data_IF_769025583020
#
_entry.id   IF_769025583020
#
_cell.length_a   1.000
_cell.length_b   1.000
_cell.length_c   1.000
_cell.angle_alpha   90.00
_cell.angle_beta   90.00
_cell.angle_gamma   90.00
#
_symmetry.space_group_name_H-M   'P 1'
#
loop_
_entity.id
_entity.type
_entity.pdbx_description
1 polymer ?
#
# COMPACT_ATOMS: atom_id res chain seq x y z
N UNK A 1 -9.17 21.16 6.96
CA UNK A 1 -10.36 20.17 7.14
C UNK A 1 -9.85 18.87 7.55
N UNK A 2 -10.41 18.00 8.51
CA UNK A 2 -9.90 16.91 9.22
C UNK A 2 -9.13 16.26 8.11
N UNK A 3 -8.18 15.61 8.65
CA UNK A 3 -7.25 14.80 7.67
C UNK A 3 -7.85 13.32 7.64
N UNK A 4 -8.78 12.53 6.58
CA UNK A 4 -9.30 11.33 6.24
C UNK A 4 -8.40 10.40 5.81
N UNK A 5 -8.13 9.00 6.43
CA UNK A 5 -7.84 7.68 5.88
C UNK A 5 -8.87 6.98 5.08
N UNK A 6 -9.56 7.25 3.85
CA UNK A 6 -10.84 6.08 3.67
C UNK A 6 -9.80 4.66 3.16
N UNK A 7 -10.64 3.88 3.66
CA UNK A 7 -10.08 1.96 3.49
C UNK A 7 -11.49 1.65 2.58
N UNK A 8 -10.97 0.66 1.33
CA UNK A 8 -11.77 -0.15 1.50
C UNK A 8 -11.65 -1.95 1.28
N UNK A 9 -12.50 -2.52 1.87
CA UNK A 9 -12.08 -3.66 2.27
C UNK A 9 -10.95 -4.22 3.75
N UNK A 10 -10.90 -5.02 3.94
CA UNK A 10 -9.37 -4.79 4.86
C UNK A 10 -8.52 -6.01 4.66
N UNK A 11 -7.39 -5.58 5.07
CA UNK A 11 -5.79 -6.97 4.87
C UNK A 11 -6.33 -8.10 4.93
N UNK A 12 -6.89 -8.16 6.20
CA UNK A 12 -7.25 -9.58 7.09
C UNK A 12 -8.55 -10.54 6.12
N UNK A 13 -9.20 -9.79 5.67
CA UNK A 13 -10.40 -10.46 4.21
C UNK A 13 -9.87 -10.82 3.39
N UNK A 14 -8.84 -9.81 2.41
CA UNK A 14 -7.77 -10.11 1.64
C UNK A 14 -7.00 -11.39 1.85
N UNK A 15 -6.29 -11.60 3.23
CA UNK A 15 -5.75 -12.70 3.60
C UNK A 15 -6.37 -13.84 3.44
N UNK A 16 -7.45 -13.46 3.59
CA UNK A 16 -8.75 -14.87 3.89
C UNK A 16 -9.34 -15.40 2.00
N UNK A 17 -8.32 -14.03 1.24
CA UNK A 17 -8.61 -15.22 0.05
C UNK A 17 -9.97 -14.05 -0.18
N UNK A 18 -10.79 -13.39 -0.44
CA UNK A 18 -11.29 -12.38 -0.88
C UNK A 18 -10.63 -11.42 -1.54
N UNK A 19 -10.78 -11.89 -2.99
CA UNK A 19 -9.62 -11.23 -4.19
C UNK A 19 -10.62 -10.74 -4.94
N UNK A 20 -11.72 -10.72 -5.09
CA UNK A 20 -12.78 -10.27 -6.12
C UNK A 20 -12.58 -8.69 -5.48
N UNK A 21 -12.37 -8.17 -6.65
CA UNK A 21 -13.19 -6.77 -6.95
C UNK A 21 -13.93 -6.04 -6.33
N UNK A 22 -14.13 -5.02 -5.70
CA UNK A 22 -16.00 -4.91 -5.49
C UNK A 22 -15.32 -2.86 -5.11
N UNK A 23 -14.93 -2.51 -5.42
CA UNK A 23 -14.56 -0.84 -5.67
C UNK A 23 -13.94 -0.45 -6.85
N UNK A 24 -14.27 0.26 -8.16
CA UNK A 24 -13.35 0.57 -8.93
C UNK A 24 -12.22 1.78 -8.27
N UNK A 25 -11.35 2.03 -9.44
CA UNK A 25 -9.63 2.64 -9.32
C UNK A 25 -10.45 3.81 -8.74
N UNK A 26 -11.74 4.35 -9.87
CA UNK A 26 -12.17 5.96 -10.35
C UNK A 26 -13.03 6.46 -8.50
N UNK A 27 -13.70 5.80 -7.93
CA UNK A 27 -14.24 5.22 -6.69
C UNK A 27 -13.17 6.37 -5.35
N UNK A 28 -12.02 5.15 -5.72
CA UNK A 28 -10.80 5.25 -4.43
C UNK A 28 -10.04 7.06 -4.95
N UNK A 29 -9.89 6.93 -6.27
CA UNK A 29 -9.41 8.48 -6.56
C UNK A 29 -10.04 9.91 -5.84
N UNK A 30 -11.96 9.72 -5.80
CA UNK A 30 -12.61 10.59 -5.29
C UNK A 30 -12.08 10.77 -3.83
N UNK A 31 -11.58 9.69 -2.71
CA UNK A 31 -11.67 9.93 -2.01
C UNK A 31 -10.17 10.19 -1.62
N UNK A 32 -9.31 10.32 -2.28
CA UNK A 32 -7.56 10.59 -2.25
C UNK A 32 -7.08 10.32 -3.12
N UNK A 33 -5.69 10.87 -3.05
CA UNK A 33 -4.54 11.17 -4.37
C UNK A 33 -3.30 10.67 -4.04
N UNK A 34 -3.18 10.18 -3.08
CA UNK A 34 -1.95 9.25 -2.54
C UNK A 34 -2.42 7.90 -1.80
N UNK A 35 -1.92 6.50 -2.04
CA UNK A 35 -2.44 5.84 -1.63
C UNK A 35 -1.67 4.42 -1.81
N UNK A 36 -2.38 3.09 -1.59
CA UNK A 36 -1.88 1.92 -2.33
C UNK A 36 -3.11 1.12 -2.18
N UNK A 37 -3.33 0.11 -3.24
CA UNK A 37 -4.17 -0.91 -3.30
C UNK A 37 -3.50 -2.09 -4.26
N UNK A 38 -4.23 -3.56 -4.33
CA UNK A 38 -3.89 -4.31 -5.06
C UNK A 38 -5.36 -4.49 -5.87
N UNK A 39 -5.31 -4.90 -7.43
CA UNK A 39 -6.27 -5.44 -8.29
C UNK A 39 -7.06 -6.48 -8.20
N UNK A 40 -7.92 -6.78 -8.48
CA UNK A 40 -9.01 -8.41 -8.48
C UNK A 40 -7.97 -9.24 -8.58
N UNK A 41 -8.35 -10.63 -7.70
CA UNK A 41 -7.49 -11.63 -7.95
C UNK A 41 -5.62 -11.54 -6.91
N UNK A 42 -6.13 -10.26 -6.11
CA UNK A 42 -4.54 -9.62 -5.74
C UNK A 42 -3.52 -9.40 -6.99
N UNK A 43 -3.88 -9.18 -8.07
CA UNK A 43 -3.43 -9.03 -9.12
C UNK A 43 -2.46 -7.58 -9.05
N UNK A 44 -0.83 -7.59 -8.16
CA UNK A 44 0.10 -6.77 -8.45
C UNK A 44 -0.03 -5.68 -7.21
N UNK A 45 0.35 -4.68 -7.64
CA UNK A 45 0.91 -3.60 -6.41
C UNK A 45 -0.39 -2.29 -7.00
N UNK A 46 -0.86 -1.42 -6.50
CA UNK A 46 -1.76 -0.24 -7.10
C UNK A 46 -0.90 0.37 -6.27
N UNK A 47 -0.64 1.89 -6.71
CA UNK A 47 0.02 3.15 -6.55
C UNK A 47 -0.75 3.88 -6.71
N UNK A 48 -1.41 4.72 -5.79
CA UNK A 48 -1.86 6.37 -6.35
C UNK A 48 -1.19 7.14 -5.81
N UNK A 49 -0.69 8.10 -6.68
CA UNK A 49 0.37 9.26 -6.30
C UNK A 49 -0.19 10.17 -7.37
N UNK A 50 -0.20 11.31 -6.75
CA UNK A 50 -0.12 12.49 -7.16
C UNK A 50 -1.71 12.85 -8.46
N UNK A 51 -2.95 11.64 -7.79
CA UNK A 51 -4.14 11.80 -8.41
C UNK A 51 -4.45 11.21 -9.81
N UNK A 52 -3.36 10.07 -9.54
CA UNK A 52 -2.98 8.87 -10.82
C UNK A 52 -3.28 7.66 -9.77
N UNK A 53 -3.52 6.66 -10.50
CA UNK A 53 -3.12 5.05 -10.09
C UNK A 53 -2.25 4.42 -11.02
N UNK A 54 -1.48 3.69 -10.52
CA UNK A 54 -0.69 3.01 -11.54
C UNK A 54 -0.28 1.54 -10.55
N UNK A 55 -0.18 0.29 -11.69
CA UNK A 55 -0.24 -0.82 -11.14
C UNK A 55 1.02 -1.51 -11.76
N UNK A 56 1.67 -2.35 -11.15
CA UNK A 56 2.69 -2.95 -11.27
C UNK A 56 2.74 -4.33 -10.71
N UNK A 57 2.75 -5.45 -12.06
CA UNK A 57 2.47 -6.53 -12.20
C UNK A 57 3.45 -7.67 -11.43
N UNK A 58 3.34 -9.12 -11.63
CA UNK A 58 3.93 -10.31 -11.53
C UNK A 58 5.02 -10.17 -12.72
N UNK A 59 4.61 -9.51 -14.22
CA UNK A 59 5.56 -9.88 -14.93
C UNK A 59 6.53 -8.18 -15.38
N UNK A 60 6.54 -7.81 -14.24
CA UNK A 60 7.56 -6.51 -14.19
C UNK A 60 7.21 -5.24 -15.07
N UNK A 61 5.73 -5.29 -15.57
CA UNK A 61 5.11 -4.11 -16.37
C UNK A 61 4.54 -3.10 -15.06
N UNK A 62 4.49 -1.80 -15.63
CA UNK A 62 4.06 -0.18 -14.95
C UNK A 62 3.16 0.50 -15.72
N UNK A 63 1.82 0.29 -15.63
CA UNK A 63 0.85 0.80 -16.60
C UNK A 63 0.28 1.86 -15.30
N UNK A 64 -0.10 2.94 -16.03
CA UNK A 64 -1.31 4.36 -15.51
C UNK A 64 -2.67 3.25 -15.95
N UNK A 65 -3.01 2.95 -15.00
CA UNK A 65 -4.57 2.73 -14.76
C UNK A 65 -5.76 3.56 -15.36
N UNK A 66 -6.84 2.68 -16.06
CA UNK A 66 -8.09 3.69 -16.49
C UNK A 66 -8.77 4.02 -15.47
N UNK A 67 -9.14 3.45 -14.50
CA UNK A 67 -9.62 4.11 -13.20
C UNK A 67 -11.08 3.11 -13.40
N UNK A 68 -11.35 2.07 -14.55
CA UNK A 68 -12.38 1.37 -14.19
C UNK A 68 -12.19 0.02 -13.89
N UNK A 69 -10.47 -0.56 -13.61
CA UNK A 69 -10.53 -1.39 -12.80
C UNK A 69 -10.73 -2.02 -11.50
N UNK A 70 -11.08 -3.16 -11.14
CA UNK A 70 -11.25 -3.24 -9.65
C UNK A 70 -10.36 -3.84 -8.65
N UNK A 71 -10.94 -3.09 -7.53
CA UNK A 71 -10.23 -3.50 -6.34
C UNK A 71 -10.97 -3.99 -5.37
N UNK A 72 -10.04 -4.94 -4.33
CA UNK A 72 -10.88 -5.54 -3.40
C UNK A 72 -10.42 -4.94 -1.98
N UNK A 73 -9.47 -4.35 -2.42
CA UNK A 73 -8.42 -3.65 -1.18
C UNK A 73 -7.53 -2.37 -1.76
N UNK A 74 -7.89 -1.19 -0.90
CA UNK A 74 -7.52 0.02 -1.28
C UNK A 74 -7.28 0.79 -0.03
N UNK A 75 -6.66 1.35 0.65
CA UNK A 75 -6.13 2.88 1.17
C UNK A 75 -6.09 3.54 0.84
N UNK A 76 -6.38 5.32 0.95
CA UNK A 76 -6.05 6.13 0.49
C UNK A 76 -6.20 7.59 1.10
N UNK A 77 -5.80 8.75 0.60
CA UNK A 77 -5.57 10.03 1.22
C UNK A 77 -5.79 11.33 0.69
N UNK A 78 -6.51 11.98 0.84
CA UNK A 78 -6.33 13.59 0.31
C UNK A 78 -5.26 13.77 0.81
N UNK A 79 -3.72 13.78 0.68
CA UNK A 79 -2.61 13.95 0.75
C UNK A 79 -1.96 15.43 1.10
N UNK A 80 -2.03 15.89 2.44
CA UNK A 80 -1.45 17.72 2.81
C UNK A 80 -0.38 17.57 3.63
N UNK A 81 1.05 17.39 3.52
CA UNK A 81 1.74 17.06 5.12
C UNK A 81 1.76 18.46 5.97
N UNK A 82 1.83 17.59 7.54
CA UNK A 82 1.74 18.12 8.22
C UNK A 82 3.07 18.63 8.62
N UNK A 83 4.34 17.75 8.29
CA UNK A 83 5.71 17.45 8.48
C UNK A 83 6.52 17.16 7.13
N UNK A 84 7.15 18.09 7.14
CA UNK A 84 8.59 17.92 6.13
C UNK A 84 10.08 18.16 6.12
N UNK A 85 10.76 17.11 5.41
CA UNK A 85 11.87 17.17 5.69
C UNK A 85 12.80 16.98 4.86
N UNK A 86 14.35 16.69 5.04
CA UNK A 86 15.29 16.80 3.84
C UNK A 86 15.95 15.42 4.55
N UNK A 87 16.18 14.29 4.09
CA UNK A 87 17.23 13.04 4.94
C UNK A 87 17.88 12.41 3.46
N UNK A 88 18.93 12.14 3.82
CA UNK A 88 20.47 11.41 3.20
C UNK A 88 21.02 10.43 3.73
N UNK A 89 21.61 9.74 2.83
CA UNK A 89 22.47 8.28 3.05
C UNK A 89 22.45 7.68 4.57
N UNK A 90 20.83 6.95 4.08
CA UNK A 90 20.69 5.97 5.20
C UNK A 90 19.57 4.53 4.31
N UNK A 91 19.48 3.50 5.44
CA UNK A 91 18.76 2.56 4.80
C UNK A 91 17.20 3.18 4.98
N UNK A 92 16.62 2.48 4.81
CA UNK A 92 15.25 2.42 4.95
C UNK A 92 14.64 1.70 6.59
N UNK A 93 15.12 1.35 7.19
CA UNK A 93 15.06 1.48 8.57
C UNK A 93 15.18 2.78 9.46
N UNK A 94 16.53 3.35 9.12
CA UNK A 94 16.62 4.91 9.78
C UNK A 94 16.24 5.55 9.06
N UNK A 95 15.32 5.94 8.32
CA UNK A 95 14.10 6.86 7.66
C UNK A 95 12.80 6.58 8.15
N UNK A 96 12.85 5.34 8.61
CA UNK A 96 11.56 4.83 9.10
C UNK A 96 11.74 5.58 10.38
N UNK A 97 12.67 4.87 11.08
CA UNK A 97 13.09 5.44 12.64
C UNK A 97 13.03 6.89 12.71
N UNK A 98 13.08 7.79 12.07
CA UNK A 98 13.31 9.27 11.70
C UNK A 98 11.82 9.73 11.53
N UNK A 99 11.05 9.07 10.74
CA UNK A 99 9.49 9.20 10.45
C UNK A 99 8.71 8.97 11.72
N UNK A 100 8.64 7.69 12.43
CA UNK A 100 8.34 7.63 14.09
C UNK A 100 8.63 8.93 14.96
N UNK A 101 9.94 9.05 14.70
CA UNK A 101 10.44 10.34 15.48
C UNK A 101 9.25 11.76 15.19
N UNK A 102 9.03 11.89 13.86
CA UNK A 102 8.60 12.89 13.58
C UNK A 102 6.79 13.06 13.29
N UNK A 103 6.58 12.01 13.07
CA UNK A 103 4.42 11.39 13.62
C UNK A 103 4.59 12.06 14.94
N UNK A 104 3.47 12.63 14.86
CA UNK A 104 2.04 13.30 16.45
C UNK A 104 2.07 11.82 17.51
N UNK A 105 1.85 10.82 16.74
CA UNK A 105 1.91 9.61 17.67
C UNK A 105 1.92 7.87 17.14
N UNK A 106 2.61 7.32 17.70
CA UNK A 106 2.37 5.60 17.10
C UNK A 106 0.99 5.03 17.12
N UNK A 107 0.27 5.93 17.98
CA UNK A 107 -0.89 5.47 17.97
C UNK A 107 -2.19 6.03 17.09
N UNK A 108 -1.70 6.93 15.88
CA UNK A 108 -2.36 7.38 15.29
C UNK A 108 -2.22 6.74 13.64
N UNK A 109 -2.40 7.01 12.84
CA UNK A 109 -2.48 6.64 11.23
C UNK A 109 -1.54 7.92 10.91
N UNK A 110 -0.90 6.92 9.77
CA UNK A 110 -0.14 8.49 9.07
C UNK A 110 0.25 8.17 8.14
N UNK A 111 0.06 8.96 7.17
CA UNK A 111 0.40 8.93 5.47
C UNK A 111 2.08 10.04 5.13
N UNK A 112 2.63 8.35 4.48
CA UNK A 112 3.96 9.16 4.00
C UNK A 112 4.10 9.54 2.34
N UNK A 113 5.00 10.03 2.08
CA UNK A 113 5.74 10.49 1.01
C UNK A 113 7.27 10.21 0.63
N UNK A 114 8.18 9.66 0.37
CA UNK A 114 9.28 9.99 0.34
C UNK A 114 9.80 9.82 -1.07
N UNK A 115 10.25 10.89 -0.84
CA UNK A 115 10.40 11.13 -3.19
C UNK A 115 11.85 11.94 -3.05
N UNK A 116 12.69 11.37 -4.02
CA UNK A 116 13.79 12.12 -4.50
C UNK A 116 14.66 10.60 -5.28
N UNK A 117 16.30 10.50 -5.20
CA UNK A 117 16.90 9.95 -5.50
C UNK A 117 17.52 8.84 -4.56
N UNK A 118 17.18 7.35 -4.90
CA UNK A 118 17.15 6.15 -3.96
C UNK A 118 18.51 5.36 -4.47
N UNK A 119 19.65 5.27 -3.69
CA UNK A 119 20.74 4.58 -4.15
C UNK A 119 19.77 3.18 -4.61
N UNK A 120 19.49 2.70 -4.21
CA UNK A 120 19.14 0.96 -3.80
C UNK A 120 17.37 1.25 -3.99
N UNK A 121 16.47 0.29 -4.55
CA UNK A 121 15.25 0.21 -4.43
C UNK A 121 14.84 -1.03 -4.52
N UNK A 122 14.64 -2.49 -3.69
CA UNK A 122 13.99 -3.36 -3.93
C UNK A 122 12.67 -3.71 -3.58
N UNK A 123 11.68 -4.18 -4.58
CA UNK A 123 10.10 -4.07 -4.43
C UNK A 123 9.85 -5.57 -5.12
N UNK A 124 8.64 -6.24 -4.65
CA UNK A 124 8.22 -7.16 -4.88
C UNK A 124 6.64 -6.92 -6.06
N UNK A 125 5.68 -7.66 -6.22
CA UNK A 125 4.70 -7.87 -6.61
C UNK A 125 4.07 -8.58 -6.32
N UNK A 126 2.84 -8.74 -5.74
CA UNK A 126 2.03 -10.03 -6.18
C UNK A 126 1.71 -10.62 -6.93
N UNK A 127 1.61 -11.92 -7.05
CA UNK A 127 1.47 -12.63 -8.32
C UNK A 127 -0.01 -12.85 -8.71
N UNK A 128 -1.53 -12.39 -9.81
CA UNK A 128 -2.40 -12.75 -9.87
C UNK A 128 -3.10 -14.45 -9.13
N UNK A 129 -4.11 -14.61 -8.64
CA UNK A 129 -4.91 -15.55 -9.26
C UNK A 129 -6.21 -15.27 -9.71
N UNK A 130 -6.31 -16.33 -10.36
CA UNK A 130 -7.83 -16.55 -11.02
C UNK A 130 -8.89 -17.32 -10.05
N UNK A 131 -10.50 -17.55 -10.24
CA UNK A 131 -10.99 -18.49 -9.26
C UNK A 131 -11.16 -19.45 -9.38
N UNK A 132 -11.06 -20.76 -8.69
CA UNK A 132 -11.28 -20.04 -7.24
C UNK A 132 -10.09 -19.64 -6.32
N UNK A 133 -10.49 -18.81 -5.57
CA UNK A 133 -9.69 -17.85 -5.02
C UNK A 133 -9.06 -18.73 -3.67
N UNK A 134 -7.90 -18.77 -3.15
CA UNK A 134 -7.15 -19.14 -2.49
C UNK A 134 -6.52 -18.18 -1.35
N UNK A 135 -6.20 -18.26 -0.11
CA UNK A 135 -5.41 -17.66 1.11
C UNK A 135 -4.52 -16.96 0.26
N UNK A 136 -4.28 -15.73 0.64
CA UNK A 136 -3.15 -14.92 -0.04
C UNK A 136 -1.93 -14.95 0.47
N UNK A 137 -1.63 -16.38 1.41
CA UNK A 137 0.04 -16.28 1.79
C UNK A 137 0.46 -17.37 0.60
N UNK A 138 -0.30 -17.88 -0.01
CA UNK A 138 -0.33 -18.85 -1.13
C UNK A 138 0.68 -18.25 -1.99
N UNK A 139 -0.17 -17.13 -2.48
CA UNK A 139 0.27 -16.46 -3.87
C UNK A 139 2.05 -15.57 -2.97
N UNK A 140 1.92 -14.81 -1.92
CA UNK A 140 2.93 -14.01 -1.46
C UNK A 140 4.33 -14.74 -1.29
N UNK A 141 4.60 -15.76 -1.27
CA UNK A 141 5.24 -17.05 -1.36
C UNK A 141 5.88 -17.41 -2.63
N UNK A 142 5.28 -16.63 -3.82
CA UNK A 142 5.82 -16.95 -5.14
C UNK A 142 6.23 -15.14 -5.74
N UNK A 143 6.37 -14.05 -4.69
CA UNK A 143 6.15 -13.01 -5.24
C UNK A 143 7.86 -12.80 -6.17
N UNK A 144 7.57 -12.49 -7.40
CA UNK A 144 8.58 -12.01 -7.77
C UNK A 144 9.27 -10.74 -7.43
N UNK A 145 10.77 -10.26 -7.23
CA UNK A 145 11.28 -9.47 -7.04
C UNK A 145 12.08 -8.17 -7.83
N UNK A 146 11.88 -7.37 -7.37
CA UNK A 146 13.19 -6.58 -8.35
C UNK A 146 14.20 -5.12 -7.82
N UNK A 147 14.91 -5.73 -7.95
CA UNK A 147 15.99 -4.50 -7.94
C UNK A 147 16.33 -3.49 -8.56
N UNK A 148 16.36 -2.13 -8.49
CA UNK A 148 16.86 -0.89 -9.04
C UNK A 148 17.89 -0.32 -8.57
N UNK A 149 18.62 0.75 -9.12
CA UNK A 149 20.03 1.40 -8.50
C UNK A 149 19.97 2.59 -9.15
N UNK A 150 20.00 4.28 -8.16
CA UNK A 150 20.06 5.20 -8.44
C UNK A 150 18.85 5.70 -9.25
N UNK A 151 17.63 5.11 -8.88
CA UNK A 151 16.66 5.38 -8.87
C UNK A 151 15.96 6.78 -8.30
N UNK A 152 15.32 7.85 -9.11
CA UNK A 152 14.14 8.63 -8.41
C UNK A 152 13.31 8.18 -8.95
N UNK A 153 12.28 8.16 -7.62
CA UNK A 153 10.54 8.36 -7.38
C UNK A 153 10.38 8.44 -6.21
N UNK A 154 8.95 7.99 -5.67
CA UNK A 154 8.51 8.26 -4.70
C UNK A 154 8.03 6.83 -4.05
N UNK A 155 8.08 6.81 -2.49
CA UNK A 155 7.54 5.92 -2.21
C UNK A 155 6.54 6.49 -1.72
N UNK A 156 5.10 5.44 -1.01
CA UNK A 156 3.98 6.22 -0.72
C UNK A 156 3.38 5.17 0.21
N UNK A 157 2.60 5.48 1.16
CA UNK A 157 1.70 4.36 1.64
C UNK A 157 1.53 5.12 3.25
N UNK A 158 1.34 3.97 4.47
CA UNK A 158 0.87 4.15 5.29
C UNK A 158 1.81 3.27 6.33
N UNK A 159 2.02 4.60 7.95
CA UNK A 159 1.79 3.71 8.88
C UNK A 159 0.62 3.37 9.67
N UNK A 160 0.10 2.08 10.12
CA UNK A 160 -0.90 1.18 10.39
C UNK A 160 -0.40 1.14 12.18
N UNK A 161 -1.32 1.96 13.74
CA UNK A 161 -0.82 1.60 14.67
C UNK A 161 -0.88 -0.34 14.75
N UNK A 162 -0.43 -0.52 15.80
CA UNK A 162 -0.74 -2.44 16.17
C UNK A 162 -2.08 -2.31 16.74
N UNK A 163 -2.62 -1.54 17.29
CA UNK A 163 -4.11 -2.02 17.57
C UNK A 163 -5.51 -2.00 16.41
N UNK A 164 -4.41 -1.51 15.07
CA UNK A 164 -5.54 -2.18 13.58
C UNK A 164 -5.08 -3.12 12.81
N UNK A 165 -3.76 -3.60 13.18
CA UNK A 165 -3.41 -5.28 12.60
C UNK A 165 -4.17 -6.38 12.18
N UNK A 166 -4.49 -6.66 10.81
CA UNK A 166 -5.60 -7.12 10.44
C UNK A 166 -6.39 -6.15 9.60
N UNK A 167 -7.06 -5.39 10.24
CA UNK A 167 -7.45 -4.34 9.22
C UNK A 167 -6.66 -3.67 8.06
N UNK A 168 -4.97 -3.37 9.02
CA UNK A 168 -3.79 -2.77 7.16
C UNK A 168 -3.06 -3.61 8.23
N UNK A 169 -1.86 -3.63 7.51
CA UNK A 169 -0.45 -3.87 8.44
C UNK A 169 0.44 -3.22 9.52
N UNK A 170 0.07 -3.44 10.25
CA UNK A 170 1.33 -2.87 11.74
C UNK A 170 2.51 -2.94 11.17
N UNK A 171 2.63 -0.96 11.14
CA UNK A 171 3.79 -0.92 10.63
C UNK A 171 3.39 0.50 9.49
N UNK A 172 4.84 0.40 8.58
CA UNK A 172 4.93 0.67 7.52
C UNK A 172 4.40 -0.34 6.40
N UNK A 173 3.55 -0.18 5.53
CA UNK A 173 3.30 -0.57 4.23
C UNK A 173 3.04 0.46 2.85
N UNK A 174 4.09 0.24 2.27
CA UNK A 174 4.33 1.33 1.11
C UNK A 174 4.41 0.69 0.27
N UNK A 175 4.38 1.35 -0.89
CA UNK A 175 4.88 0.91 -2.35
C UNK A 175 5.26 2.21 -3.01
N UNK A 176 5.93 1.95 -4.19
CA UNK A 176 6.71 2.28 -4.78
C UNK A 176 6.76 3.31 -6.50
N UNK A 177 6.63 4.22 -6.68
CA UNK A 177 6.44 4.41 -8.18
C UNK A 177 8.09 5.41 -8.68
N UNK A 178 8.69 4.91 -9.81
CA UNK A 178 9.62 5.59 -10.47
C UNK A 178 9.12 7.09 -10.66
N UNK A 179 9.78 7.89 -11.25
CA UNK A 179 9.62 9.19 -12.11
C UNK A 179 9.19 8.78 -13.35
N UNK A 180 10.25 7.92 -14.06
CA UNK A 180 9.63 7.66 -15.28
C UNK A 180 8.47 6.66 -15.63
N UNK A 181 7.74 5.94 -14.35
CA UNK A 181 6.29 5.17 -15.01
C UNK A 181 6.81 4.24 -15.46
N UNK A 182 7.64 3.39 -15.00
CA UNK A 182 8.20 1.94 -15.56
C UNK A 182 8.52 1.04 -14.97
N UNK A 183 8.58 1.45 -13.30
CA UNK A 183 9.12 0.85 -12.22
C UNK A 183 8.36 0.75 -10.72
N UNK A 184 7.92 0.03 -10.42
CA UNK A 184 7.34 -0.03 -8.95
C UNK A 184 6.81 -0.95 -8.39
N UNK A 185 6.38 -1.02 -7.31
CA UNK A 185 6.01 -2.33 -6.35
C UNK A 185 5.71 -2.05 -5.26
N UNK A 186 5.35 -3.17 -4.29
CA UNK A 186 5.17 -3.08 -2.66
C UNK A 186 6.69 -3.02 -2.13
N UNK A 187 7.24 -2.27 -1.72
CA UNK A 187 8.43 -1.80 -1.00
C UNK A 187 9.04 -2.88 0.09
N UNK A 188 10.22 -3.90 -0.42
CA UNK A 188 10.75 -4.33 1.17
C UNK A 188 12.05 -3.70 1.46
N UNK A 189 13.15 -3.28 0.82
CA UNK A 189 14.27 -2.41 1.20
C UNK A 189 14.73 -1.55 0.61
N UNK A 190 15.05 -0.27 1.08
CA UNK A 190 16.13 1.05 0.16
C UNK A 190 16.89 1.27 0.43
N UNK A 191 17.74 2.01 0.28
CA UNK A 191 18.84 3.14 0.34
C UNK A 191 18.44 4.85 -0.03
N UNK A 192 18.38 5.70 0.43
CA UNK A 192 18.35 6.95 0.46
C UNK A 192 19.35 7.35 -0.28
N UNK A 193 20.31 8.47 -1.19
CA UNK A 193 20.96 8.96 -1.77
C UNK A 193 20.49 10.88 -0.83
N UNK A 194 19.42 11.12 -1.52
CA UNK A 194 18.74 12.59 -1.22
C UNK A 194 17.32 12.39 -1.53
N UNK A 195 16.64 12.57 -0.19
CA UNK A 195 15.05 12.93 -0.62
C UNK A 195 14.26 13.65 0.52
N UNK A 196 13.36 14.24 0.15
CA UNK A 196 12.60 14.80 0.71
C UNK A 196 11.22 13.55 1.54
N UNK A 197 10.96 13.86 3.00
CA UNK A 197 10.36 12.85 3.57
C UNK A 197 9.12 14.07 3.94
N UNK A 198 7.80 13.35 3.62
CA UNK A 198 6.39 14.42 4.54
C UNK A 198 5.35 12.97 4.76
N UNK A 199 4.92 14.27 6.17
CA UNK A 199 4.11 13.12 6.82
C UNK A 199 3.02 13.71 6.99
N UNK A 200 1.69 13.25 6.86
CA UNK A 200 0.23 13.53 7.24
C UNK A 200 -0.23 12.84 8.56
N UNK A 201 -0.38 13.43 9.63
CA UNK A 201 -0.92 12.62 10.42
C UNK A 201 -2.87 12.62 10.17
N UNK A 202 -3.11 11.30 10.67
CA UNK A 202 -4.53 11.26 10.01
C UNK A 202 -5.60 11.41 11.54
N UNK A 203 -6.56 12.29 11.44
CA UNK A 203 -7.51 12.89 12.30
C UNK A 203 -8.24 11.43 12.27
N UNK A 204 -8.86 11.45 11.11
CA UNK A 204 -10.50 10.32 11.05
C UNK A 204 -10.19 9.22 9.99
N UNK A 205 -10.54 8.02 10.49
CA UNK A 205 -10.20 6.65 9.74
C UNK A 205 -11.73 6.25 8.86
N UNK A 206 -12.03 6.24 8.04
CA UNK A 206 -13.26 5.23 7.47
C UNK A 206 -13.47 4.19 6.91
N UNK A 207 -13.46 3.54 7.19
CA UNK A 207 -13.77 2.29 6.82
C UNK A 207 -14.88 1.47 5.59
N UNK A 208 -14.77 1.39 4.50
CA UNK A 208 -15.98 0.57 3.91
C UNK A 208 -16.04 -0.79 3.28
N UNK A 209 -17.06 -1.36 3.48
CA UNK A 209 -17.19 -2.49 3.57
C UNK A 209 -18.45 -2.50 2.03
N UNK A 210 -18.10 -3.75 1.00
CA UNK A 210 -18.63 -4.55 0.51
C UNK A 210 -19.82 -5.31 0.29
N UNK A 211 -20.87 -4.16 1.14
CA UNK A 211 -22.26 -4.86 1.39
C UNK A 211 -23.20 -5.47 0.30
N UNK A 212 -22.76 -5.30 -1.06
CA UNK A 212 -23.44 -6.06 -2.05
C UNK A 212 -22.99 -7.20 -2.43
N UNK A 213 -21.66 -7.03 -2.38
CA UNK A 213 -20.60 -8.68 -2.71
C UNK A 213 -21.15 -9.92 -1.68
N UNK A 214 -21.89 -10.85 -2.27
CA UNK A 214 -22.59 -12.17 -1.58
C UNK A 214 -21.47 -12.89 -0.96
N UNK A 215 -19.96 -13.12 -1.80
CA UNK A 215 -18.60 -13.42 -1.45
C UNK A 215 -18.60 -12.82 0.19
N UNK A 216 -17.93 -11.84 0.24
CA UNK A 216 -18.07 -10.85 1.50
C UNK A 216 -18.98 -11.26 2.64
N UNK A 217 -19.93 -10.99 2.22
CA UNK A 217 -20.97 -10.68 3.42
C UNK A 217 -21.63 -12.40 3.82
N UNK A 218 -21.31 -13.14 2.95
CA UNK A 218 -21.43 -14.96 3.34
C UNK A 218 -20.36 -15.72 3.64
N UNK A 219 -19.19 -15.36 3.66
CA UNK A 219 -17.91 -15.82 3.89
C UNK A 219 -17.97 -16.22 5.83
N UNK A 220 -17.52 -17.41 5.62
CA UNK A 220 -17.13 -18.20 7.21
C UNK A 220 -15.21 -17.80 7.28
N UNK A 221 -15.26 -16.49 7.52
CA UNK A 221 -13.57 -16.46 7.76
C UNK A 221 -13.10 -16.78 8.68
N UNK A 222 -12.19 -17.78 8.89
CA UNK A 222 -11.32 -18.32 9.64
C UNK A 222 -10.06 -17.65 9.93
N UNK A 223 -9.93 -16.55 11.59
CA UNK A 223 -9.36 -15.32 11.65
C UNK A 223 -7.85 -15.81 12.43
N UNK A 224 -7.57 -17.38 12.50
CA UNK A 224 -7.16 -17.78 13.57
C UNK A 224 -5.44 -17.24 12.94
N UNK A 225 -5.13 -17.40 12.02
CA UNK A 225 -3.81 -17.37 11.73
C UNK A 225 -2.97 -16.29 10.82
N UNK A 226 -4.56 -15.63 10.61
CA UNK A 226 -4.41 -14.38 9.82
C UNK A 226 -3.36 -12.84 10.10
N UNK A 227 -2.98 -12.99 11.20
CA UNK A 227 -2.10 -12.22 11.89
C UNK A 227 -0.91 -12.55 11.30
N UNK A 228 -0.50 -13.67 11.85
CA UNK A 228 0.71 -14.06 11.61
C UNK A 228 1.05 -14.04 10.10
N UNK A 229 0.11 -14.10 9.49
CA UNK A 229 0.09 -14.22 7.64
C UNK A 229 0.43 -13.09 7.26
N UNK A 230 -0.39 -12.08 7.61
CA UNK A 230 -0.26 -10.72 7.51
C UNK A 230 1.80 -10.35 7.70
N UNK A 231 1.79 -10.25 8.56
CA UNK A 231 3.18 -10.52 8.93
C UNK A 231 4.01 -11.45 8.05
N UNK A 232 3.72 -12.28 7.70
CA UNK A 232 5.05 -13.26 6.25
C UNK A 232 4.59 -12.53 5.23
N UNK A 233 3.64 -11.84 5.00
CA UNK A 233 3.52 -11.71 3.69
C UNK A 233 3.53 -10.18 3.12
N UNK A 234 3.95 -8.88 4.66
CA UNK A 234 4.09 -8.09 4.54
C UNK A 234 6.02 -7.74 5.15
#
# INVERSE_FOLDING_TARGET
MASVLYQHGTLGTLMAGLLKGTASINELLQHGDLGIATLTGSNGEVIFLDGKAYHANEHKEFVELKGDELTPYATVTKFVADTSYETKDKSSEAVFAEIKEKMLSENLFSAVKISGLFKKKHVRMMPAQEPPYTRLIDSARRQPEQTETYVKGSVVGFFTPELFHGIGSAGFHVHFANDDRNFGGHVLDFEVEDVKVEIQNIETFEQHFPIQDKDFTKANIDYKDIADEIREAE
#
